data_IF_748931097345
#
_entry.id   IF_748931097345
#
_cell.length_a   1.000
_cell.length_b   1.000
_cell.length_c   1.000
_cell.angle_alpha   90.00
_cell.angle_beta   90.00
_cell.angle_gamma   90.00
#
_symmetry.space_group_name_H-M   'P 1'
#
loop_
_entity.id
_entity.type
_entity.pdbx_description
1 polymer ?
#
# COMPACT_ATOMS: atom_id res chain seq x y z
N UNK A 1 -5.00 -25.89 14.23
CA UNK A 1 -6.16 -25.34 13.38
C UNK A 1 -5.56 -23.95 12.59
N UNK A 2 -5.01 -24.10 11.31
CA UNK A 2 -4.61 -22.67 10.95
C UNK A 2 -5.69 -22.18 10.61
N UNK A 3 -5.70 -20.76 10.81
CA UNK A 3 -7.01 -19.87 10.68
C UNK A 3 -6.82 -19.21 9.68
N UNK A 4 -7.80 -19.13 8.86
CA UNK A 4 -7.64 -18.24 6.95
C UNK A 4 -7.25 -16.89 6.92
N UNK A 5 -6.09 -17.20 8.06
CA UNK A 5 -5.39 -15.35 8.22
C UNK A 5 -3.72 -15.81 7.24
N UNK A 6 -3.14 -16.52 7.77
CA UNK A 6 -1.80 -16.74 7.77
C UNK A 6 -1.00 -15.73 6.43
N UNK A 7 -1.57 -15.88 5.34
CA UNK A 7 -1.00 -14.97 4.58
C UNK A 7 -0.78 -13.93 4.66
N UNK A 8 -2.18 -13.17 5.56
CA UNK A 8 -2.08 -11.55 5.87
C UNK A 8 -0.75 -11.29 6.48
N UNK A 9 -0.94 -12.15 7.80
CA UNK A 9 0.01 -11.61 9.05
C UNK A 9 1.58 -12.17 8.19
N UNK A 10 1.98 -13.01 7.70
CA UNK A 10 3.21 -13.26 7.03
C UNK A 10 3.41 -11.83 5.70
N UNK A 11 2.56 -11.42 4.89
CA UNK A 11 2.70 -10.16 4.10
C UNK A 11 3.27 -8.96 5.18
N UNK A 12 2.25 -8.72 6.45
CA UNK A 12 2.75 -7.70 7.26
C UNK A 12 4.18 -8.23 7.88
N UNK A 13 4.24 -9.19 8.19
CA UNK A 13 6.17 -9.18 8.60
C UNK A 13 7.08 -9.22 7.30
N UNK A 14 6.29 -9.56 6.24
CA UNK A 14 7.24 -9.49 5.12
C UNK A 14 7.65 -7.36 4.61
N UNK A 15 6.45 -6.96 4.88
CA UNK A 15 6.33 -5.33 4.64
C UNK A 15 7.06 -4.70 5.52
N UNK A 16 6.81 -5.13 6.66
CA UNK A 16 7.42 -4.40 8.30
C UNK A 16 9.03 -4.61 7.95
N UNK A 17 9.28 -5.82 7.97
CA UNK A 17 11.08 -6.45 7.59
C UNK A 17 11.73 -5.56 5.94
N UNK A 18 11.12 -5.69 4.89
CA UNK A 18 11.46 -4.68 4.04
C UNK A 18 11.60 -3.63 4.09
N UNK A 19 10.78 -2.35 4.51
CA UNK A 19 10.45 -1.64 5.25
C UNK A 19 11.51 -1.12 6.48
N UNK A 20 11.75 -1.82 7.46
CA UNK A 20 12.25 -1.33 8.44
C UNK A 20 14.12 -1.50 8.33
N UNK A 21 14.42 -2.37 6.70
CA UNK A 21 15.89 -2.73 6.30
C UNK A 21 15.83 -1.44 5.82
N UNK A 22 15.42 -0.32 4.69
CA UNK A 22 15.51 1.04 4.23
C UNK A 22 15.46 1.94 5.24
N UNK A 23 14.78 1.53 6.31
CA UNK A 23 15.37 3.29 7.76
C UNK A 23 15.83 2.79 8.44
N UNK A 24 16.91 1.55 8.31
CA UNK A 24 17.89 1.01 9.05
C UNK A 24 19.35 1.89 7.90
N UNK A 25 19.28 1.90 6.88
CA UNK A 25 20.33 2.48 6.11
C UNK A 25 20.28 3.93 6.43
N UNK A 26 22.12 4.22 6.36
CA UNK A 26 22.41 5.30 6.84
C UNK A 26 22.12 6.23 6.15
N UNK A 27 21.35 7.64 5.81
CA UNK A 27 21.31 8.57 4.72
C UNK A 27 22.65 9.14 4.99
N UNK A 28 22.87 9.34 3.50
CA UNK A 28 24.60 9.72 2.98
C UNK A 28 24.60 10.98 3.20
N UNK A 29 23.83 12.11 3.47
CA UNK A 29 23.95 13.41 3.29
C UNK A 29 22.64 14.21 3.65
N UNK A 30 23.56 14.74 5.23
CA UNK A 30 23.02 15.64 6.01
C UNK A 30 22.38 15.11 7.01
N UNK A 31 21.34 15.90 8.26
CA UNK A 31 21.06 15.36 9.09
C UNK A 31 19.80 14.76 9.05
N UNK A 32 20.02 13.41 8.31
CA UNK A 32 18.12 13.12 7.61
C UNK A 32 17.98 11.39 8.39
N UNK A 33 17.04 11.44 9.10
CA UNK A 33 16.62 10.14 9.57
C UNK A 33 15.51 9.35 8.65
N UNK A 34 15.27 8.08 8.70
CA UNK A 34 14.36 7.79 8.08
C UNK A 34 13.89 6.77 9.24
N UNK A 35 12.30 7.29 9.58
CA UNK A 35 11.15 6.55 10.49
C UNK A 35 10.58 5.49 9.40
N UNK A 36 10.28 4.13 10.23
CA UNK A 36 9.20 3.59 9.94
C UNK A 36 7.99 3.50 10.43
N UNK A 37 6.91 3.93 10.06
CA UNK A 37 5.62 4.06 10.78
C UNK A 37 4.72 2.89 10.78
N UNK A 38 4.06 1.89 11.83
CA UNK A 38 3.23 1.48 11.60
C UNK A 38 1.97 1.49 12.02
N UNK A 39 0.50 1.56 11.27
CA UNK A 39 -0.30 1.54 12.18
C UNK A 39 -0.67 1.24 13.43
N UNK A 40 -1.65 0.85 14.21
CA UNK A 40 -1.70 0.29 15.37
C UNK A 40 -2.23 -1.17 14.99
N UNK A 41 -3.43 -1.18 13.93
CA UNK A 41 -3.60 -2.35 13.22
C UNK A 41 -2.64 -3.46 12.53
N UNK A 42 -1.55 -2.63 11.89
CA UNK A 42 -0.54 -3.19 10.76
C UNK A 42 -1.55 -3.06 9.80
N UNK A 43 -1.80 -2.56 9.60
CA UNK A 43 -2.23 -2.47 7.60
C UNK A 43 -1.76 -1.07 7.07
N UNK A 44 -1.06 -0.38 7.52
CA UNK A 44 -0.55 1.43 7.22
C UNK A 44 0.78 0.94 7.35
N UNK A 45 1.67 1.06 6.13
CA UNK A 45 3.31 1.33 6.49
C UNK A 45 3.66 1.94 5.79
N UNK A 46 4.79 3.32 6.45
CA UNK A 46 5.00 4.51 5.75
C UNK A 46 6.00 4.43 6.16
N UNK A 47 7.63 4.74 4.93
CA UNK A 47 8.62 5.04 5.45
C UNK A 47 8.49 6.99 5.34
N UNK A 48 9.03 7.10 6.38
CA UNK A 48 9.09 9.31 6.34
C UNK A 48 10.55 9.95 6.38
N UNK A 49 11.16 10.36 5.61
CA UNK A 49 12.13 11.37 6.09
C UNK A 49 11.93 12.44 6.75
N UNK A 50 12.98 12.38 7.91
CA UNK A 50 13.03 13.64 8.69
C UNK A 50 14.47 14.22 8.94
N UNK A 51 14.56 15.23 8.74
CA UNK A 51 15.76 16.19 8.96
C UNK A 51 16.05 17.24 8.59
N UNK A 52 17.49 17.61 8.18
CA UNK A 52 17.76 18.98 7.32
C UNK A 52 18.70 18.96 6.72
N UNK A 53 18.93 19.50 4.89
CA UNK A 53 19.62 18.61 4.09
C UNK A 53 20.35 20.72 3.57
N UNK A 54 21.37 21.01 3.74
CA UNK A 54 22.10 22.27 3.36
C UNK A 54 21.12 23.08 3.46
N UNK A 55 20.42 23.85 5.14
CA UNK A 55 19.57 24.44 5.55
C UNK A 55 18.30 24.57 5.10
N UNK A 56 17.83 23.35 4.18
CA UNK A 56 16.53 23.28 3.93
C UNK A 56 15.87 21.98 4.59
N UNK A 57 14.48 21.77 5.44
CA UNK A 57 14.21 21.19 6.18
C UNK A 57 12.98 20.22 5.01
N UNK A 58 13.63 18.96 5.58
CA UNK A 58 13.82 17.27 4.98
C UNK A 58 12.39 16.80 5.51
N UNK A 59 11.53 16.99 5.36
CA UNK A 59 9.79 16.06 5.76
C UNK A 59 9.25 15.61 4.67
N UNK A 60 9.21 14.39 4.53
CA UNK A 60 8.33 13.46 3.53
C UNK A 60 7.83 12.16 3.25
N UNK A 61 6.78 11.64 2.99
CA UNK A 61 6.82 10.20 2.74
C UNK A 61 7.25 9.73 1.62
N UNK A 62 8.15 8.99 1.72
CA UNK A 62 8.60 8.10 0.66
C UNK A 62 8.45 6.86 0.31
N UNK A 63 7.69 6.02 1.33
CA UNK A 63 7.04 5.19 0.76
C UNK A 63 5.76 4.71 1.56
N UNK A 64 4.77 4.23 0.81
CA UNK A 64 3.27 4.26 1.88
C UNK A 64 2.66 3.28 1.17
N UNK A 65 2.54 1.86 2.20
CA UNK A 65 2.12 0.74 1.60
C UNK A 65 0.33 0.69 3.04
N UNK A 66 -0.15 0.02 2.06
CA UNK A 66 -1.60 -0.37 3.07
C UNK A 66 -1.87 -2.04 2.90
N UNK A 67 -2.48 -2.26 3.47
CA UNK A 67 -3.07 -4.22 3.55
C UNK A 67 -4.54 -4.02 3.48
N UNK A 68 -4.75 -3.83 2.34
CA UNK A 68 -6.77 -3.73 2.44
C UNK A 68 -7.32 -4.88 1.20
N UNK A 69 -8.41 -5.36 1.86
CA UNK A 69 -9.42 -6.13 1.14
C UNK A 69 -8.66 -7.35 0.38
N UNK A 70 -7.38 -8.09 1.63
CA UNK A 70 -6.66 -9.17 1.31
C UNK A 70 -5.88 -8.48 -0.04
N UNK A 71 -5.34 -7.62 -0.12
CA UNK A 71 -4.24 -7.35 -1.24
C UNK A 71 -3.25 -6.06 -0.52
N UNK A 72 -1.89 -5.93 -0.97
CA UNK A 72 -1.35 -4.95 -0.46
C UNK A 72 -1.49 -3.51 -1.64
N UNK A 73 -1.27 -2.19 -1.56
CA UNK A 73 -2.07 -1.52 -2.06
C UNK A 73 -0.23 -0.39 -1.96
N UNK A 74 -0.07 -0.41 -3.34
CA UNK A 74 1.26 0.83 -2.86
C UNK A 74 0.89 1.80 -3.75
N UNK A 75 0.55 2.83 -2.71
CA UNK A 75 0.17 4.08 -2.63
C UNK A 75 1.06 5.32 -3.36
N UNK A 76 2.68 5.03 -2.42
CA UNK A 76 3.33 5.82 -3.17
C UNK A 76 4.67 5.20 -3.20
N UNK A 77 5.37 5.30 -4.01
CA UNK A 77 7.21 4.42 -4.09
C UNK A 77 8.76 5.48 -4.48
N UNK A 78 8.65 5.81 -3.66
CA UNK A 78 10.59 6.75 -3.91
C UNK A 78 11.61 5.77 -3.84
N UNK A 79 11.49 4.09 -3.85
CA UNK A 79 12.69 3.93 -3.65
C UNK A 79 13.31 3.41 -5.18
N UNK A 80 14.33 3.35 -5.36
CA UNK A 80 14.78 3.56 -6.99
C UNK A 80 14.38 1.94 -7.52
N UNK A 81 14.62 0.67 -6.57
CA UNK A 81 14.38 -0.42 -7.17
C UNK A 81 13.11 -0.87 -7.12
N UNK A 82 12.22 0.09 -6.41
CA UNK A 82 11.00 -0.41 -6.09
C UNK A 82 10.62 -1.61 -5.11
N UNK A 83 9.58 -0.98 -3.98
CA UNK A 83 9.20 -2.28 -2.84
C UNK A 83 8.49 -3.46 -3.42
N UNK A 84 8.15 -3.04 -4.63
CA UNK A 84 7.05 -4.16 -5.39
C UNK A 84 7.87 -5.18 -5.70
N UNK A 85 9.10 -4.89 -6.75
CA UNK A 85 10.13 -6.14 -6.98
C UNK A 85 10.33 -7.00 -5.71
N UNK A 86 10.61 -6.32 -4.32
CA UNK A 86 11.29 -7.16 -3.11
C UNK A 86 9.76 -7.77 -2.51
N UNK A 87 8.94 -7.16 -2.83
CA UNK A 87 7.10 -7.93 -2.74
C UNK A 87 7.47 -9.63 -3.32
N UNK A 88 7.52 -9.16 -4.62
CA UNK A 88 7.43 -10.62 -5.20
C UNK A 88 8.62 -11.24 -5.35
N UNK A 89 9.82 -11.32 -4.84
CA UNK A 89 10.74 -11.56 -4.63
C UNK A 89 10.86 -12.64 -3.37
N UNK A 90 9.52 -11.80 -2.41
CA UNK A 90 9.56 -12.03 -1.03
C UNK A 90 8.72 -13.10 -0.95
N UNK A 91 7.67 -13.41 -2.47
CA UNK A 91 6.93 -14.33 -2.57
C UNK A 91 5.43 -14.18 -2.02
N UNK A 92 5.34 -12.80 -1.90
CA UNK A 92 3.83 -12.05 -2.48
C UNK A 92 3.34 -12.39 -4.19
N UNK A 93 2.26 -12.95 -4.63
CA UNK A 93 1.83 -12.97 -5.64
C UNK A 93 1.53 -11.77 -6.31
N UNK A 94 1.92 -11.71 -7.59
CA UNK A 94 1.36 -9.82 -8.50
C UNK A 94 -0.07 -9.78 -8.72
N UNK A 95 -1.02 -10.39 -8.47
CA UNK A 95 -2.07 -10.55 -8.31
C UNK A 95 -3.02 -9.95 -6.90
N UNK A 96 -1.82 -9.79 -5.87
CA UNK A 96 -2.15 -9.70 -4.43
C UNK A 96 -1.33 -8.00 -4.36
N UNK A 97 -0.81 -7.66 -5.35
CA UNK A 97 -0.57 -6.05 -5.14
C UNK A 97 -0.75 -5.20 -6.20
N UNK A 98 -1.18 -4.09 -5.55
CA UNK A 98 -2.30 -3.09 -6.34
C UNK A 98 -1.29 -1.76 -6.08
N UNK A 99 -0.70 -1.25 -7.66
CA UNK A 99 0.02 0.19 -8.11
C UNK A 99 -0.80 0.82 -7.74
N UNK A 100 -1.09 1.42 -6.59
CA UNK A 100 -2.43 2.71 -6.29
C UNK A 100 -2.21 3.83 -6.03
N UNK A 101 -0.90 4.51 -6.71
CA UNK A 101 -0.80 5.97 -7.72
C UNK A 101 -1.18 6.00 -8.80
N UNK A 102 -1.45 4.49 -9.65
CA UNK A 102 -2.00 4.39 -10.62
C UNK A 102 -3.52 4.91 -11.15
N UNK A 103 -4.35 5.45 -11.62
CA UNK A 103 -5.55 5.49 -11.87
C UNK A 103 -5.64 4.31 -12.08
N UNK A 104 -7.15 3.87 -11.61
CA UNK A 104 -7.76 2.45 -12.02
C UNK A 104 -7.98 1.62 -13.10
N UNK A 105 -8.48 2.89 -14.23
CA UNK A 105 -8.34 2.71 -15.52
C UNK A 105 -6.80 1.37 -16.49
N UNK A 106 -6.10 2.23 -15.84
CA UNK A 106 -4.75 1.78 -16.22
C UNK A 106 -3.84 0.75 -15.62
N UNK A 107 -4.37 0.13 -14.09
CA UNK A 107 -3.72 -0.80 -13.41
C UNK A 107 -4.32 -2.37 -13.91
N UNK A 108 -4.68 -2.45 -14.90
CA UNK A 108 -5.03 -3.83 -15.66
C UNK A 108 -4.11 -3.88 -17.16
N UNK A 109 -3.26 -2.97 -16.87
CA UNK A 109 -2.57 -3.02 -18.00
C UNK A 109 -0.97 -3.04 -17.54
N UNK A 110 -0.55 -3.06 -16.06
CA UNK A 110 0.44 -3.10 -15.33
C UNK A 110 0.94 -4.25 -15.19
N UNK A 111 0.48 -5.21 -15.45
CA UNK A 111 0.81 -7.03 -14.77
C UNK A 111 0.36 -6.96 -13.47
N UNK A 112 -0.13 -5.97 -12.75
CA UNK A 112 -0.14 -6.19 -11.42
C UNK A 112 -1.90 -6.47 -11.55
N UNK A 113 -1.98 -6.73 -9.70
CA UNK A 113 -4.05 -6.76 -9.74
C UNK A 113 -4.70 -4.68 -10.06
N UNK A 114 -5.56 -5.42 -11.02
CA UNK A 114 -6.42 -4.12 -11.45
C UNK A 114 -7.29 -3.72 -10.26
N UNK A 115 -7.54 -4.53 -9.06
CA UNK A 115 -8.22 -4.37 -8.40
C UNK A 115 -9.93 -3.76 -8.82
N UNK A 116 -10.65 -4.90 -8.92
CA UNK A 116 -11.95 -4.25 -9.45
C UNK A 116 -12.84 -4.39 -7.79
N UNK A 117 -13.78 -3.13 -7.99
CA UNK A 117 -14.61 -3.42 -6.58
C UNK A 117 -15.75 -4.22 -7.41
N UNK A 118 -15.57 -5.52 -7.26
CA UNK A 118 -17.45 -6.13 -7.21
C UNK A 118 -17.98 -5.34 -7.02
N UNK A 119 -19.11 -4.98 -8.45
CA UNK A 119 -20.39 -4.38 -7.39
C UNK A 119 -21.39 -5.96 -7.12
N UNK A 120 -21.38 -5.43 -5.38
CA UNK A 120 -21.86 -5.94 -4.82
C UNK A 120 -23.25 -5.88 -5.23
N UNK A 121 -23.94 -7.27 -6.05
CA UNK A 121 -25.34 -7.03 -6.23
C UNK A 121 -26.57 -6.62 -4.90
N UNK A 122 -26.79 -5.28 -5.64
CA UNK A 122 -27.96 -4.80 -5.25
C UNK A 122 -29.37 -5.38 -5.65
N UNK A 123 -29.32 -6.73 -4.85
CA UNK A 123 -30.78 -7.67 -5.32
C UNK A 123 -31.55 -7.01 -4.46
N UNK A 124 -32.58 -6.29 -4.77
CA UNK A 124 -33.42 -5.43 -4.43
C UNK A 124 -34.05 -4.55 -3.29
N UNK A 125 -33.90 -3.35 -3.81
CA UNK A 125 -34.88 -2.78 -3.33
C UNK A 125 -35.59 -1.90 -4.65
N UNK A 126 -36.66 -1.81 -4.60
CA UNK A 126 -38.10 -1.53 -5.42
C UNK A 126 -38.06 -0.17 -5.74
N UNK A 127 -37.57 0.10 -7.46
CA UNK A 127 -38.02 1.09 -8.47
C UNK A 127 -38.79 2.07 -7.79
N UNK A 128 -37.66 3.13 -7.05
CA UNK A 128 -37.93 4.54 -6.55
C UNK A 128 -36.72 4.97 -6.47
N UNK A 129 -35.82 5.49 -7.18
CA UNK A 129 -34.73 6.30 -6.86
C UNK A 129 -34.05 6.33 -7.90
N UNK A 130 -34.25 7.75 -8.78
CA UNK A 130 -33.33 8.21 -10.01
C UNK A 130 -32.93 9.70 -9.33
N UNK A 131 -31.28 9.32 -9.52
CA UNK A 131 -30.52 10.67 -9.42
C UNK A 131 -29.59 10.62 -8.12
N UNK A 132 -28.71 9.67 -8.18
CA UNK A 132 -27.42 10.17 -6.95
C UNK A 132 -26.11 9.69 -7.78
N UNK A 133 -25.14 10.30 -7.95
CA UNK A 133 -24.20 9.90 -8.82
C UNK A 133 -23.32 9.06 -7.89
N UNK A 134 -22.66 8.22 -8.81
CA UNK A 134 -22.05 6.97 -8.12
C UNK A 134 -20.95 7.22 -7.00
N UNK A 135 -21.60 7.28 -5.37
CA UNK A 135 -20.51 7.47 -4.85
C UNK A 135 -20.11 5.28 -4.75
N UNK A 136 -18.29 5.52 -5.17
CA UNK A 136 -18.20 4.38 -5.14
C UNK A 136 -17.89 3.75 -3.01
N UNK A 137 -19.13 3.35 -2.66
CA UNK A 137 -18.85 2.60 -0.74
C UNK A 137 -18.16 1.79 -0.75
N UNK A 138 -16.64 1.61 -0.73
CA UNK A 138 -16.23 0.33 -0.32
C UNK A 138 -16.18 0.24 1.60
N UNK A 139 -17.71 -0.86 1.66
CA UNK A 139 -17.87 -0.37 2.85
C UNK A 139 -16.47 -1.61 3.64
N UNK A 140 -16.29 -1.59 5.17
CA UNK A 140 -15.72 -2.03 6.03
C UNK A 140 -15.21 -3.55 6.05
#
# INVERSE_FOLDING_TARGET
MKTTNQPLDEWREILEKILQYYADLPYRYGDVITYLIVSRDRNHFMLVHEGWKNNRRVHGCIVHAEIRNNKIWIHYDGIEDSITVELFAAGVPKDRIVLAFHPPQVREHTGYSAYRCNEVHLNKLSRFDIFLPSRFYCTS
#
